data_IF_039226316332
#
_entry.id   IF_039226316332
#
_cell.length_a   1.000
_cell.length_b   1.000
_cell.length_c   1.000
_cell.angle_alpha   90.00
_cell.angle_beta   90.00
_cell.angle_gamma   90.00
#
_symmetry.space_group_name_H-M   'P 1'
#
loop_
_entity.id
_entity.type
_entity.pdbx_description
1 polymer ?
#
# COMPACT_ATOMS: atom_id res chain seq x y z
N UNK A 1 9.96 -4.97 4.23
CA UNK A 1 10.16 -3.56 5.27
C UNK A 1 9.57 -3.79 6.39
N UNK A 2 8.64 -4.21 6.87
CA UNK A 2 8.07 -4.68 8.61
C UNK A 2 9.16 -5.36 9.58
N UNK A 3 9.67 -6.49 8.65
CA UNK A 3 10.78 -7.55 8.83
C UNK A 3 12.83 -7.09 9.34
N UNK A 4 12.50 -6.19 7.99
CA UNK A 4 13.80 -5.19 7.91
C UNK A 4 13.83 -4.49 9.70
N UNK A 5 12.62 -4.09 9.62
CA UNK A 5 13.00 -2.61 10.74
C UNK A 5 13.00 -3.18 11.72
N UNK A 6 12.03 -4.49 11.85
CA UNK A 6 11.98 -5.59 13.27
C UNK A 6 13.92 -5.63 13.85
N UNK A 7 14.60 -6.50 12.09
CA UNK A 7 16.03 -6.56 12.76
C UNK A 7 17.10 -5.35 13.06
N UNK A 8 16.36 -4.52 11.87
CA UNK A 8 17.27 -2.89 12.58
C UNK A 8 17.20 -2.62 14.08
N UNK A 9 15.89 -2.33 14.66
CA UNK A 9 15.80 -2.19 15.85
C UNK A 9 16.24 -3.54 16.74
N UNK A 10 15.83 -4.82 16.94
CA UNK A 10 16.25 -5.62 17.63
C UNK A 10 17.69 -6.78 17.44
N UNK A 11 18.00 -6.53 16.19
CA UNK A 11 19.43 -7.26 15.81
C UNK A 11 19.60 -6.14 14.80
N UNK A 12 21.03 -5.27 15.41
CA UNK A 12 21.38 -3.93 14.84
C UNK A 12 22.57 -4.61 14.17
N UNK A 13 23.46 -5.34 14.87
CA UNK A 13 24.70 -5.99 14.46
C UNK A 13 24.97 -7.12 13.66
N UNK A 14 23.89 -7.99 13.47
CA UNK A 14 23.41 -8.49 12.49
C UNK A 14 22.13 -7.84 11.14
N UNK A 15 22.04 -7.15 11.28
CA UNK A 15 21.29 -6.09 10.07
C UNK A 15 22.14 -6.06 9.13
N UNK A 16 23.65 -5.36 9.07
CA UNK A 16 24.01 -5.22 7.85
C UNK A 16 24.96 -6.63 7.04
N UNK A 17 24.98 -7.80 7.93
CA UNK A 17 25.21 -8.79 7.30
C UNK A 17 23.58 -9.83 6.73
N UNK A 18 22.33 -9.29 7.01
CA UNK A 18 21.14 -10.02 6.49
C UNK A 18 20.93 -9.04 5.56
N UNK A 19 20.64 -7.92 5.53
CA UNK A 19 20.00 -6.84 5.41
C UNK A 19 20.60 -6.41 3.99
N UNK A 20 21.37 -7.18 2.89
CA UNK A 20 22.04 -7.03 2.10
C UNK A 20 21.85 -6.69 0.41
N UNK A 21 22.27 -5.64 -0.58
CA UNK A 21 21.65 -4.97 -1.73
C UNK A 21 20.89 -6.60 -2.70
N UNK A 22 22.16 -7.26 -2.46
CA UNK A 22 21.58 -8.47 -3.68
C UNK A 22 20.86 -9.61 -3.00
N UNK A 23 20.24 -10.13 -1.58
CA UNK A 23 19.76 -10.88 -0.99
C UNK A 23 17.59 -9.86 -1.16
N UNK A 24 18.23 -8.32 -0.92
CA UNK A 24 17.10 -7.86 -1.18
C UNK A 24 16.49 -7.67 -2.70
N UNK A 25 17.23 -7.34 -3.14
CA UNK A 25 17.03 -7.74 -4.78
C UNK A 25 16.09 -9.35 -4.90
N UNK A 26 16.85 -10.12 -4.60
CA UNK A 26 16.06 -11.61 -4.43
C UNK A 26 14.67 -11.64 -3.92
N UNK A 27 14.86 -11.10 -2.60
CA UNK A 27 13.20 -11.60 -2.21
C UNK A 27 12.40 -10.85 -3.03
N UNK A 28 12.36 -8.95 -3.53
CA UNK A 28 11.71 -8.30 -4.43
C UNK A 28 10.99 -9.64 -5.85
N UNK A 29 12.48 -10.22 -6.37
CA UNK A 29 12.13 -10.90 -7.55
C UNK A 29 11.23 -12.00 -6.98
N UNK A 30 11.00 -12.26 -6.08
CA UNK A 30 10.32 -13.52 -5.31
C UNK A 30 9.18 -13.34 -5.04
N UNK A 31 9.09 -12.20 -4.92
CA UNK A 31 7.34 -11.49 -4.00
C UNK A 31 6.49 -11.54 -5.45
N UNK A 32 7.79 -10.64 -6.18
CA UNK A 32 7.01 -10.18 -7.81
C UNK A 32 6.69 -11.89 -8.66
N UNK A 33 7.28 -12.81 -8.11
CA UNK A 33 6.91 -14.03 -9.54
C UNK A 33 5.59 -14.20 -8.32
N UNK A 34 5.74 -14.59 -6.84
CA UNK A 34 4.10 -15.20 -6.39
C UNK A 34 3.20 -14.80 -6.59
N UNK A 35 3.41 -12.87 -6.63
CA UNK A 35 2.17 -12.14 -6.85
C UNK A 35 1.79 -11.82 -8.49
N UNK A 36 2.61 -12.34 -9.43
CA UNK A 36 1.95 -12.69 -10.86
C UNK A 36 1.86 -14.35 -11.00
N UNK A 37 1.88 -14.86 -10.42
CA UNK A 37 1.65 -16.46 -10.84
C UNK A 37 0.25 -16.69 -10.79
N UNK A 38 -0.18 -16.16 -9.74
CA UNK A 38 -2.06 -16.62 -9.67
C UNK A 38 -2.95 -16.25 -11.03
N UNK A 39 -2.49 -14.85 -10.99
CA UNK A 39 -3.38 -13.96 -12.03
C UNK A 39 -2.69 -14.67 -13.84
N UNK A 40 -1.55 -14.78 -14.21
CA UNK A 40 -0.88 -15.78 -14.81
C UNK A 40 -1.79 -17.34 -15.50
N UNK A 41 -1.87 -17.73 -13.88
CA UNK A 41 -2.43 -19.17 -14.25
C UNK A 41 -3.85 -18.83 -14.87
N UNK A 42 -4.71 -17.88 -13.90
CA UNK A 42 -6.22 -17.21 -14.31
C UNK A 42 -6.39 -16.91 -15.78
N UNK A 43 -5.29 -16.02 -16.48
CA UNK A 43 -5.01 -15.65 -17.97
C UNK A 43 -4.95 -17.03 -18.65
N UNK A 44 -4.49 -18.15 -18.53
CA UNK A 44 -4.34 -19.09 -19.18
C UNK A 44 -5.37 -19.74 -19.20
N UNK A 45 -5.86 -20.34 -17.72
CA UNK A 45 -7.61 -21.10 -18.18
C UNK A 45 -8.34 -20.38 -18.44
N UNK A 46 -8.69 -19.04 -18.72
CA UNK A 46 -9.61 -18.41 -19.50
C UNK A 46 -9.39 -18.47 -21.04
N UNK A 47 -7.77 -18.26 -21.48
CA UNK A 47 -7.54 -18.75 -22.77
C UNK A 47 -8.20 -19.78 -23.06
N UNK A 48 -8.02 -21.28 -22.86
CA UNK A 48 -8.15 -22.48 -22.56
C UNK A 48 -9.58 -22.74 -22.61
N UNK A 49 -10.25 -22.16 -21.94
CA UNK A 49 -11.76 -22.68 -21.91
C UNK A 49 -12.92 -22.00 -22.67
N UNK A 50 -12.61 -20.34 -22.56
CA UNK A 50 -13.58 -19.81 -23.33
C UNK A 50 -13.48 -19.77 -24.91
N UNK A 51 -15.12 -19.30 -25.84
CA UNK A 51 -14.79 -19.75 -27.17
C UNK A 51 -14.64 -18.45 -27.88
N UNK A 52 -13.78 -18.55 -28.80
CA UNK A 52 -13.26 -17.19 -29.52
C UNK A 52 -14.19 -16.43 -29.82
N UNK A 53 -15.38 -16.59 -30.21
CA UNK A 53 -16.60 -15.64 -30.29
C UNK A 53 -16.66 -14.59 -28.88
N UNK A 54 -16.31 -15.03 -27.76
CA UNK A 54 -15.80 -14.51 -26.07
C UNK A 54 -14.92 -13.01 -26.56
N UNK A 55 -14.11 -13.43 -26.95
CA UNK A 55 -12.73 -12.46 -27.68
C UNK A 55 -13.44 -11.40 -28.34
N UNK A 56 -13.90 -12.20 -29.50
CA UNK A 56 -14.87 -11.05 -30.43
C UNK A 56 -15.96 -9.86 -29.55
N UNK A 57 -16.04 -10.14 -28.26
CA UNK A 57 -17.25 -9.55 -27.81
C UNK A 57 -16.99 -8.27 -27.00
N UNK A 58 -17.83 -7.77 -26.42
CA UNK A 58 -17.49 -5.86 -25.56
C UNK A 58 -18.34 -6.65 -24.27
N UNK A 59 -16.96 -6.36 -23.70
CA UNK A 59 -17.33 -7.16 -21.97
C UNK A 59 -16.77 -5.84 -21.45
N UNK A 60 -18.01 -5.45 -20.12
CA UNK A 60 -16.91 -4.52 -19.01
C UNK A 60 -15.59 -5.27 -18.28
N UNK A 61 -14.65 -4.51 -18.00
CA UNK A 61 -12.87 -4.82 -18.04
C UNK A 61 -13.54 -4.90 -16.23
N UNK A 62 -13.81 -5.97 -16.05
CA UNK A 62 -13.97 -6.34 -14.59
C UNK A 62 -14.33 -8.02 -14.59
N UNK A 63 -12.83 -8.30 -13.27
CA UNK A 63 -13.02 -9.38 -13.23
C UNK A 63 -13.47 -10.43 -12.94
N UNK A 64 -14.96 -10.54 -12.61
CA UNK A 64 -15.87 -11.39 -12.49
C UNK A 64 -16.66 -11.71 -14.19
N UNK A 65 -16.26 -10.61 -14.64
CA UNK A 65 -16.96 -10.78 -16.46
C UNK A 65 -15.84 -11.22 -17.30
N UNK A 66 -14.36 -11.28 -16.58
CA UNK A 66 -13.38 -11.97 -17.91
C UNK A 66 -13.36 -12.97 -17.09
N UNK A 67 -13.05 -13.70 -15.80
CA UNK A 67 -12.71 -14.95 -15.43
C UNK A 67 -13.68 -15.00 -14.85
N UNK A 68 -14.85 -16.15 -15.82
CA UNK A 68 -16.12 -16.23 -15.39
C UNK A 68 -16.37 -17.30 -14.48
N UNK A 69 -15.59 -18.28 -14.75
CA UNK A 69 -15.58 -19.94 -14.17
C UNK A 69 -15.18 -19.53 -12.47
N UNK A 70 -16.00 -20.63 -11.84
CA UNK A 70 -15.81 -20.35 -10.50
C UNK A 70 -14.86 -20.73 -9.50
N UNK A 71 -14.74 -21.62 -10.06
CA UNK A 71 -12.93 -22.38 -9.63
C UNK A 71 -12.05 -21.17 -9.59
N UNK A 72 -11.82 -20.52 -10.52
CA UNK A 72 -10.90 -18.89 -10.63
C UNK A 72 -11.09 -18.05 -9.59
N UNK A 73 -12.76 -18.30 -9.08
CA UNK A 73 -13.40 -17.16 -7.90
C UNK A 73 -13.13 -18.00 -6.73
N UNK A 74 -12.64 -19.42 -6.02
CA UNK A 74 -12.17 -19.46 -5.14
C UNK A 74 -11.02 -19.85 -5.14
N UNK A 75 -10.00 -20.00 -6.08
CA UNK A 75 -8.45 -20.12 -5.84
C UNK A 75 -8.05 -18.74 -5.35
N UNK A 76 -8.75 -17.73 -5.88
CA UNK A 76 -8.53 -16.25 -5.43
C UNK A 76 -8.92 -15.88 -4.28
N UNK A 77 -9.76 -16.27 -3.66
CA UNK A 77 -10.25 -16.46 -2.34
C UNK A 77 -9.47 -16.61 -1.30
N UNK A 78 -8.81 -18.04 -1.56
CA UNK A 78 -8.25 -18.62 -0.74
C UNK A 78 -6.27 -17.76 -0.99
N UNK A 79 -6.28 -17.89 -2.01
CA UNK A 79 -4.77 -16.79 -2.48
C UNK A 79 -5.09 -15.68 -0.99
N UNK A 80 -5.94 -14.71 -1.76
CA UNK A 80 -5.87 -13.35 -0.56
C UNK A 80 -6.43 -13.85 0.71
N UNK A 81 -6.96 -14.34 1.31
CA UNK A 81 -6.92 -15.04 2.43
C UNK A 81 -5.45 -16.21 2.79
N UNK A 82 -5.02 -16.40 2.22
CA UNK A 82 -3.10 -17.08 2.36
C UNK A 82 -2.95 -15.63 2.67
N UNK A 83 -2.86 -15.05 1.47
CA UNK A 83 -1.65 -14.03 1.69
C UNK A 83 -2.22 -12.60 2.82
N UNK A 84 -3.22 -12.69 2.78
CA UNK A 84 -3.67 -11.45 4.21
C UNK A 84 -3.21 -12.07 5.57
N UNK A 85 -3.68 -13.47 5.64
CA UNK A 85 -3.16 -14.35 7.01
C UNK A 85 -1.55 -14.05 7.70
N UNK A 86 -0.58 -14.83 6.26
CA UNK A 86 0.85 -14.84 6.88
C UNK A 86 1.48 -12.99 6.76
N UNK A 87 0.75 -12.19 5.48
CA UNK A 87 0.88 -10.76 6.04
C UNK A 87 0.85 -9.84 7.40
N UNK A 88 -0.50 -10.11 7.95
CA UNK A 88 -1.03 -10.07 9.01
C UNK A 88 -0.46 -10.41 10.15
N UNK A 89 -0.04 -11.94 10.45
CA UNK A 89 0.62 -12.43 11.24
C UNK A 89 2.39 -11.68 11.72
N UNK A 90 2.88 -12.06 10.47
CA UNK A 90 3.72 -10.88 10.21
C UNK A 90 4.33 -9.64 11.06
N UNK A 91 3.16 -9.23 10.70
CA UNK A 91 3.13 -7.19 10.82
C UNK A 91 2.90 -7.38 12.68
N UNK A 92 1.60 -8.48 13.04
CA UNK A 92 1.60 -8.38 14.75
C UNK A 92 2.88 -8.58 15.15
N UNK A 93 3.56 -9.92 14.51
CA UNK A 93 4.62 -10.75 14.82
C UNK A 93 5.75 -9.44 15.69
N UNK A 94 6.30 -8.68 14.25
CA UNK A 94 7.34 -7.67 14.12
C UNK A 94 7.09 -6.78 15.39
N UNK A 95 5.78 -6.00 14.95
CA UNK A 95 5.40 -4.94 15.63
C UNK A 95 5.54 -5.33 17.57
N UNK A 96 5.05 -6.53 17.64
CA UNK A 96 4.76 -6.75 19.04
C UNK A 96 6.51 -7.27 19.73
N UNK A 97 7.39 -7.70 18.60
CA UNK A 97 8.60 -7.78 19.49
C UNK A 97 9.50 -6.01 19.31
N UNK A 98 9.20 -5.29 18.38
CA UNK A 98 9.52 -4.16 18.44
C UNK A 98 9.58 -3.23 19.73
N UNK A 99 7.91 -3.39 19.73
CA UNK A 99 7.50 -2.76 21.30
C UNK A 99 7.80 -3.51 22.80
N UNK A 100 8.06 -4.43 22.37
CA UNK A 100 8.85 -5.30 24.17
C UNK A 100 10.37 -4.68 23.94
N UNK A 101 11.12 -4.83 22.67
CA UNK A 101 12.21 -4.58 23.08
C UNK A 101 12.49 -2.75 23.13
N UNK A 102 11.65 -2.34 23.04
CA UNK A 102 11.70 -0.74 23.38
C UNK A 102 11.45 -0.52 24.85
N UNK A 103 10.51 -1.59 25.04
CA UNK A 103 10.09 -1.22 26.65
C UNK A 103 11.18 -1.79 28.05
N UNK A 104 11.78 -2.60 27.16
CA UNK A 104 13.23 -2.95 28.14
C UNK A 104 14.50 -2.43 27.99
N UNK A 105 14.41 -1.13 26.81
CA UNK A 105 15.58 -0.25 26.86
C UNK A 105 15.09 1.09 27.55
N UNK A 106 14.62 1.10 27.96
CA UNK A 106 13.54 2.41 28.98
C UNK A 106 14.72 3.52 29.77
N UNK A 107 15.15 3.73 29.28
CA UNK A 107 16.41 4.87 30.18
C UNK A 107 16.07 6.54 29.59
N UNK A 108 16.07 6.24 27.90
CA UNK A 108 15.84 7.60 27.18
C UNK A 108 14.58 7.93 26.18
N UNK A 109 13.42 8.59 27.06
CA UNK A 109 12.02 8.95 26.22
C UNK A 109 12.20 9.49 24.85
N UNK A 110 12.90 10.31 24.60
CA UNK A 110 12.51 10.90 23.46
C UNK A 110 12.74 10.61 21.83
N UNK A 111 13.80 9.67 22.11
CA UNK A 111 14.29 8.92 20.87
C UNK A 111 13.74 7.09 20.77
N UNK A 112 13.05 7.23 21.62
CA UNK A 112 11.97 5.97 21.20
C UNK A 112 10.52 6.79 20.92
N UNK A 113 10.09 7.75 21.03
CA UNK A 113 8.87 8.47 20.89
C UNK A 113 9.07 8.67 19.37
N UNK A 114 10.22 8.96 18.72
CA UNK A 114 10.17 9.22 17.18
C UNK A 114 10.39 7.66 16.79
N UNK A 115 11.11 6.82 17.26
CA UNK A 115 11.41 5.47 16.39
C UNK A 115 9.70 4.98 16.26
N UNK A 116 9.02 4.62 17.58
CA UNK A 116 8.00 4.58 17.75
C UNK A 116 6.85 5.69 16.93
N UNK A 117 6.54 6.47 16.78
CA UNK A 117 5.47 7.37 15.34
C UNK A 117 6.33 6.80 14.13
N UNK A 118 7.19 6.81 13.89
CA UNK A 118 7.54 6.20 12.66
C UNK A 118 7.24 4.37 12.02
N UNK A 119 7.27 3.80 13.03
CA UNK A 119 7.05 2.30 12.79
C UNK A 119 5.72 2.21 13.25
N UNK A 120 4.81 3.17 13.63
CA UNK A 120 3.21 3.54 13.58
C UNK A 120 2.97 4.00 12.54
N UNK A 121 3.32 4.76 12.07
CA UNK A 121 2.84 4.95 10.38
C UNK A 121 2.88 4.40 9.60
N UNK A 122 4.29 3.88 9.39
CA UNK A 122 4.17 2.40 8.57
C UNK A 122 3.10 1.16 8.51
N UNK A 123 2.69 0.94 9.88
CA UNK A 123 2.16 -0.04 10.58
C UNK A 123 0.64 0.69 10.07
N UNK A 124 0.25 1.55 10.38
CA UNK A 124 -0.94 1.66 9.74
C UNK A 124 -1.46 2.24 8.27
N UNK A 125 0.09 2.72 7.56
CA UNK A 125 -0.03 2.13 6.22
C UNK A 125 -0.30 0.79 5.89
N UNK A 126 0.73 -0.20 6.04
CA UNK A 126 0.35 -1.49 6.22
C UNK A 126 -0.92 -2.27 5.90
N UNK A 127 -1.72 -1.49 7.48
CA UNK A 127 -2.77 -2.07 7.38
C UNK A 127 -4.34 -1.68 6.75
N UNK A 128 -3.55 -0.57 6.29
CA UNK A 128 -4.51 0.29 4.61
C UNK A 128 -4.49 -0.66 3.67
N UNK A 129 -3.05 -1.01 3.50
CA UNK A 129 -2.63 -1.71 2.16
C UNK A 129 -3.69 -3.47 2.57
N UNK A 130 -3.64 -4.17 3.48
CA UNK A 130 -4.35 -5.29 3.98
C UNK A 130 -5.54 -4.81 3.41
N UNK A 131 -6.22 -3.82 3.28
CA UNK A 131 -7.76 -3.65 2.96
C UNK A 131 -8.01 -4.26 1.49
N UNK A 132 -6.96 -4.23 0.40
CA UNK A 132 -7.02 -4.50 -1.00
C UNK A 132 -7.28 -6.23 -0.84
N UNK A 133 -7.31 -7.37 0.37
CA UNK A 133 -7.40 -8.29 0.08
C UNK A 133 -8.36 -8.58 0.68
N UNK A 134 -9.34 -7.50 1.72
CA UNK A 134 -10.62 -7.85 2.38
C UNK A 134 -11.68 -7.04 1.50
N UNK A 135 -11.28 -6.08 0.43
CA UNK A 135 -12.37 -5.18 -0.43
C UNK A 135 -13.05 -5.88 -1.55
N UNK A 136 -12.78 -7.20 -1.98
CA UNK A 136 -13.71 -7.55 -3.23
C UNK A 136 -14.71 -8.26 -2.07
N UNK A 137 -14.44 -9.03 -1.20
CA UNK A 137 -15.20 -9.39 0.07
C UNK A 137 -16.28 -8.52 0.11
N UNK A 138 -15.47 -7.24 0.34
CA UNK A 138 -16.68 -5.90 1.08
C UNK A 138 -17.98 -5.38 0.13
N UNK A 139 -17.05 -5.83 -1.38
CA UNK A 139 -18.21 -5.11 -1.95
C UNK A 139 -19.02 -5.64 -2.22
N UNK A 140 -18.93 -7.41 -2.75
CA UNK A 140 -20.24 -8.38 -2.18
C UNK A 140 -20.84 -7.98 -1.48
N UNK A 141 -20.80 -7.67 -0.08
CA UNK A 141 -21.64 -7.72 0.81
C UNK A 141 -22.47 -5.88 0.60
N UNK A 142 -21.53 -4.93 0.55
CA UNK A 142 -22.17 -3.85 0.37
C UNK A 142 -23.19 -3.37 -0.88
N UNK A 143 -23.08 -4.05 -1.97
CA UNK A 143 -23.69 -4.40 -2.99
C UNK A 143 -25.00 -5.13 -2.94
N UNK A 144 -24.78 -6.36 -1.97
CA UNK A 144 -26.22 -6.73 -1.33
C UNK A 144 -27.34 -5.54 -0.45
N UNK A 145 -26.10 -4.90 0.55
CA UNK A 145 -26.98 -3.86 1.24
C UNK A 145 -27.71 -2.54 0.08
N UNK A 146 -27.03 -2.26 -0.99
CA UNK A 146 -26.70 -0.86 -1.62
C UNK A 146 -27.22 -1.42 -3.25
N UNK A 147 -27.60 -2.16 -3.78
CA UNK A 147 -27.73 -2.47 -5.19
C UNK A 147 -27.85 -1.62 -5.69
N UNK A 148 -28.30 -0.35 -6.06
CA UNK A 148 -28.26 0.73 -6.69
C UNK A 148 -27.00 1.64 -6.63
N UNK A 149 -26.44 1.49 -6.01
CA UNK A 149 -25.24 2.66 -5.63
C UNK A 149 -23.74 1.40 -5.94
N UNK A 150 -23.57 0.29 -6.69
CA UNK A 150 -22.43 -0.24 -6.76
C UNK A 150 -21.62 0.36 -7.45
N UNK A 151 -21.59 1.37 -8.76
CA UNK A 151 -20.62 2.34 -9.17
C UNK A 151 -19.99 3.20 -8.47
N UNK A 152 -20.65 3.72 -7.94
CA UNK A 152 -20.24 4.52 -6.46
C UNK A 152 -19.68 4.04 -5.57
N UNK A 153 -20.03 3.03 -5.01
CA UNK A 153 -19.15 1.88 -4.20
C UNK A 153 -17.87 1.50 -4.60
N UNK A 154 -17.50 0.94 -6.02
CA UNK A 154 -16.29 0.65 -6.42
C UNK A 154 -15.69 1.50 -6.87
N UNK A 155 -16.19 2.79 -7.03
CA UNK A 155 -15.12 3.82 -7.04
C UNK A 155 -14.52 4.34 -5.94
N UNK A 156 -15.97 4.71 -4.30
CA UNK A 156 -15.00 5.24 -3.18
C UNK A 156 -13.94 4.12 -2.98
N UNK A 157 -14.14 2.46 -3.21
CA UNK A 157 -13.17 1.67 -2.58
C UNK A 157 -11.82 1.65 -3.27
N UNK A 158 -12.48 1.68 -4.58
CA UNK A 158 -10.85 2.40 -5.19
C UNK A 158 -9.83 3.15 -4.85
N UNK A 159 -10.16 4.60 -4.37
CA UNK A 159 -9.78 5.48 -4.09
C UNK A 159 -8.86 5.26 -2.80
N UNK A 160 -10.31 4.52 -1.38
CA UNK A 160 -9.63 4.36 -0.57
C UNK A 160 -8.57 2.90 -0.27
N UNK A 161 -8.70 2.28 -0.84
CA UNK A 161 -7.69 0.69 -0.43
C UNK A 161 -6.67 0.41 -1.62
N UNK A 162 -7.03 1.39 -3.15
CA UNK A 162 -5.68 1.46 -3.65
C UNK A 162 -4.55 2.69 -4.00
N UNK A 163 -5.66 3.53 -4.05
CA UNK A 163 -4.59 4.68 -4.55
C UNK A 163 -4.72 5.16 -3.28
N UNK A 164 -5.14 5.84 -2.49
CA UNK A 164 -4.59 6.59 -0.84
C UNK A 164 -3.35 5.70 -0.21
N UNK A 165 -3.33 4.82 0.09
CA UNK A 165 -2.31 3.89 1.19
C UNK A 165 -1.12 4.33 0.25
N UNK A 166 -1.09 4.66 -1.18
CA UNK A 166 0.25 4.62 -2.17
C UNK A 166 0.29 6.20 -2.03
N UNK A 167 -0.61 6.83 -1.73
CA UNK A 167 -0.46 8.06 -1.96
C UNK A 167 0.19 8.89 -0.43
N UNK A 168 0.03 7.82 0.82
CA UNK A 168 0.66 8.11 2.00
C UNK A 168 1.74 7.96 1.71
N UNK A 169 2.33 6.82 1.27
CA UNK A 169 3.73 6.34 1.30
C UNK A 169 5.13 7.86 1.38
N UNK A 170 4.48 8.49 -0.12
CA UNK A 170 5.15 9.93 -0.49
C UNK A 170 5.51 11.25 0.62
N UNK A 171 4.11 11.18 0.78
CA UNK A 171 3.41 12.14 2.38
C UNK A 171 4.49 11.85 3.91
N UNK A 172 4.41 10.69 3.98
CA UNK A 172 5.04 10.44 5.09
C UNK A 172 6.54 10.01 4.96
N UNK A 173 6.88 10.08 3.90
CA UNK A 173 8.32 10.10 3.70
C UNK A 173 8.74 11.09 3.34
N UNK A 174 8.28 12.35 2.56
CA UNK A 174 8.30 13.81 2.44
C UNK A 174 8.28 14.77 3.59
N UNK A 175 6.98 14.61 4.08
CA UNK A 175 6.82 15.37 5.53
C UNK A 175 8.11 14.64 6.25
N UNK A 176 8.55 13.84 6.42
CA UNK A 176 9.14 13.68 7.74
C UNK A 176 11.28 14.07 7.10
N UNK A 177 11.07 14.37 5.69
CA UNK A 177 12.48 14.71 4.87
C UNK A 177 12.58 15.76 5.72
N UNK A 178 13.53 16.57 7.08
CA UNK A 178 13.95 18.23 7.16
C UNK A 178 14.41 18.74 5.77
N UNK A 179 15.43 18.35 4.99
CA UNK A 179 15.25 19.35 3.99
C UNK A 179 14.64 19.21 2.75
N UNK A 180 13.70 18.41 2.52
CA UNK A 180 12.87 18.32 1.73
C UNK A 180 11.91 19.36 2.05
N UNK A 181 11.44 19.66 3.10
CA UNK A 181 9.81 20.38 4.13
C UNK A 181 10.85 21.54 3.81
N UNK A 182 11.72 22.01 3.78
CA UNK A 182 12.86 23.17 4.14
C UNK A 182 12.50 23.52 2.65
N UNK A 183 12.55 23.02 1.52
CA UNK A 183 12.80 23.32 0.10
C UNK A 183 11.35 23.24 -0.50
N UNK A 184 10.71 22.23 -0.16
CA UNK A 184 9.07 23.30 -0.33
C UNK A 184 8.25 24.71 0.61
N UNK A 185 9.11 24.63 2.03
CA UNK A 185 8.36 25.71 2.92
C UNK A 185 9.25 26.75 1.45
N UNK A 186 10.50 27.18 1.39
CA UNK A 186 10.86 27.98 0.39
C UNK A 186 10.26 28.45 -1.12
N UNK A 187 10.26 27.25 -1.54
CA UNK A 187 9.24 27.06 -2.95
C UNK A 187 8.35 28.00 -2.57
N UNK A 188 7.20 27.39 -1.73
CA UNK A 188 6.15 28.44 -1.32
C UNK A 188 5.91 29.56 -0.75
N UNK A 189 6.59 30.03 -0.38
CA UNK A 189 7.23 31.32 0.28
C UNK A 189 7.57 32.16 -0.90
N UNK A 190 8.65 31.67 -1.93
CA UNK A 190 8.90 32.08 -3.06
C UNK A 190 7.83 32.18 -4.15
N UNK A 191 6.51 31.29 -4.23
CA UNK A 191 5.31 31.49 -5.00
C UNK A 191 4.64 32.46 -4.18
N UNK A 192 4.48 32.70 -2.80
CA UNK A 192 3.71 33.68 -2.08
C UNK A 192 4.17 35.38 -2.07
N UNK A 193 5.62 35.15 -2.53
CA UNK A 193 6.25 36.72 -2.60
C UNK A 193 6.04 37.02 -4.12
N UNK A 194 5.96 35.98 -4.88
CA UNK A 194 5.95 36.41 -6.22
C UNK A 194 4.34 36.67 -6.83
N UNK A 195 3.56 36.13 -6.35
CA UNK A 195 1.73 36.13 -6.68
C UNK A 195 1.48 37.70 -5.55
N UNK A 196 2.44 38.22 -4.72
CA UNK A 196 2.32 39.75 -3.82
C UNK A 196 2.48 40.63 -4.85
N UNK A 197 3.82 40.18 -5.17
CA UNK A 197 4.43 41.59 -6.09
C UNK A 197 4.12 41.83 -7.68
N UNK A 198 3.14 40.40 -8.10
CA UNK A 198 2.66 40.56 -8.95
C UNK A 198 1.20 41.64 -9.01
N UNK A 199 0.65 41.03 -7.53
CA UNK A 199 -0.58 41.88 -7.28
C UNK A 199 -0.25 43.55 -7.03
N UNK A 200 0.57 43.94 -6.38
CA UNK A 200 0.88 44.99 -5.75
C UNK A 200 1.63 45.98 -7.50
N UNK A 201 1.73 45.26 -8.14
CA UNK A 201 2.36 45.48 -9.74
C UNK A 201 1.48 45.99 -10.17
N UNK A 202 -0.06 45.46 -10.45
CA UNK A 202 -1.21 45.65 -11.11
C UNK A 202 -1.68 46.69 -10.57
N UNK A 203 -1.66 47.60 -8.92
CA UNK A 203 -2.64 48.56 -8.45
C UNK A 203 -1.31 49.75 -8.84
N UNK A 204 -0.39 49.83 -9.33
CA UNK A 204 0.52 50.94 -9.51
C UNK A 204 -0.08 51.82 -11.06
N UNK A 205 -0.66 51.07 -11.84
CA UNK A 205 -0.97 50.93 -13.02
C UNK A 205 -2.40 51.05 -13.63
N UNK A 206 -2.90 51.65 -12.10
CA UNK A 206 -4.70 52.21 -12.86
C UNK A 206 -4.30 53.77 -12.48
#
# INVERSE_FOLDING_TARGET
MAIERYIAICEPLRHAQICTVQRTYFFIGFIWFICVVPDITDLFITLATEPIGFFHSSVMCLRQNIFKDPVLLYKRQAFDAIYFSLVFLTLIYTYLKILFAARAISSEKTSIQKARNTILLHGVQLLMCMLSYISPSVEVILNMIFPGRILEIRYANYLIVYIMPRFLSPIIYGVRDQKFCRYLRRYFIIVQCKSSTRVYGQEEDI
#
